data_IF_291136680450
#
_entry.id   IF_291136680450
#
_cell.length_a   1.000
_cell.length_b   1.000
_cell.length_c   1.000
_cell.angle_alpha   90.00
_cell.angle_beta   90.00
_cell.angle_gamma   90.00
#
_symmetry.space_group_name_H-M   'P 1'
#
loop_
_entity.id
_entity.type
_entity.pdbx_description
1 polymer ?
#
# COMPACT_ATOMS: atom_id res chain seq x y z
N UNK A 1 6.26 1.99 -5.39
CA UNK A 1 4.35 1.66 -5.65
C UNK A 1 4.02 2.70 -4.23
N UNK A 2 2.75 3.70 -3.91
CA UNK A 2 2.15 3.87 -2.75
C UNK A 2 0.82 4.00 -3.00
N UNK A 3 0.10 4.01 -1.92
CA UNK A 3 -1.22 3.74 -1.41
C UNK A 3 -1.77 4.92 -0.63
N UNK A 4 -3.06 5.29 -1.10
CA UNK A 4 -4.00 5.79 -0.07
C UNK A 4 -5.01 5.32 0.55
N UNK A 5 -5.38 5.66 1.75
CA UNK A 5 -6.34 5.04 2.77
C UNK A 5 -6.93 5.70 3.71
N UNK A 6 -7.84 5.90 4.27
CA UNK A 6 -8.84 6.65 5.17
C UNK A 6 -8.57 6.83 6.95
N UNK A 7 -6.84 6.44 6.75
CA UNK A 7 -5.56 6.58 7.97
C UNK A 7 -5.98 5.54 9.25
N UNK A 8 -5.56 5.99 10.26
CA UNK A 8 -6.37 4.55 11.14
C UNK A 8 -6.98 5.35 12.01
N UNK A 9 -8.24 4.27 12.39
CA UNK A 9 -9.24 4.62 13.14
C UNK A 9 -9.35 3.84 14.36
N UNK A 10 -8.76 2.52 14.45
CA UNK A 10 -8.44 1.67 15.67
C UNK A 10 -7.59 1.57 15.97
N UNK A 11 -7.11 1.22 17.34
CA UNK A 11 -5.96 0.33 18.41
C UNK A 11 -6.03 -0.66 18.68
N UNK A 12 -5.88 -1.88 18.68
CA UNK A 12 -6.11 -2.62 19.44
C UNK A 12 -5.90 -2.46 20.60
N UNK A 13 -6.95 -2.80 22.11
CA UNK A 13 -6.36 -3.01 23.13
C UNK A 13 -5.87 -4.18 23.64
N UNK A 14 -4.91 -4.28 24.42
CA UNK A 14 -4.52 -5.93 25.23
C UNK A 14 -3.17 -5.55 25.49
N UNK A 15 -2.57 -6.71 26.13
CA UNK A 15 -1.08 -6.94 26.25
C UNK A 15 -0.09 -7.74 25.15
N UNK A 16 0.93 -6.85 24.46
CA UNK A 16 1.49 -7.83 23.49
C UNK A 16 2.58 -7.59 23.85
N UNK A 17 2.87 -8.94 23.17
CA UNK A 17 4.93 -9.64 23.36
C UNK A 17 5.76 -8.44 23.30
N UNK A 18 5.28 -7.48 22.48
CA UNK A 18 6.42 -6.99 21.40
C UNK A 18 5.90 -5.35 20.81
N UNK A 19 6.74 -4.60 20.94
CA UNK A 19 6.13 -3.68 19.80
C UNK A 19 5.62 -4.34 18.04
N UNK A 20 6.52 -4.84 17.92
CA UNK A 20 6.37 -5.57 16.56
C UNK A 20 5.06 -6.55 16.43
N UNK A 21 4.29 -7.17 17.33
CA UNK A 21 3.38 -7.59 17.72
C UNK A 21 1.77 -6.81 17.56
N UNK A 22 2.09 -5.24 18.62
CA UNK A 22 1.34 -4.29 18.64
C UNK A 22 1.07 -3.76 17.27
N UNK A 23 2.08 -3.24 16.80
CA UNK A 23 2.45 -2.58 15.11
C UNK A 23 1.63 -3.30 14.64
N UNK A 24 1.44 -4.84 13.91
CA UNK A 24 1.01 -5.85 12.98
C UNK A 24 -0.63 -5.74 13.22
N UNK A 25 -0.73 -6.19 14.74
CA UNK A 25 -2.20 -6.09 15.14
C UNK A 25 -2.92 -4.69 15.02
N UNK A 26 -2.33 -4.08 15.11
CA UNK A 26 -2.89 -2.51 14.71
C UNK A 26 -3.26 -2.50 13.27
N UNK A 27 -2.35 -2.63 12.47
CA UNK A 27 -2.05 -2.60 11.04
C UNK A 27 -3.26 -3.51 10.23
N UNK A 28 -3.12 -4.76 10.91
CA UNK A 28 -4.18 -5.91 11.12
C UNK A 28 -6.00 -5.49 10.65
N UNK A 29 -6.00 -4.93 11.88
CA UNK A 29 -7.38 -4.35 12.44
C UNK A 29 -7.86 -3.02 11.46
N UNK A 30 -6.62 -2.29 11.04
CA UNK A 30 -7.09 -1.12 10.15
C UNK A 30 -7.35 -1.19 8.63
N UNK A 31 -6.37 -1.85 8.18
CA UNK A 31 -6.73 -2.66 6.77
C UNK A 31 -7.82 -3.49 6.63
N UNK A 32 -8.27 -4.49 7.36
CA UNK A 32 -9.37 -5.47 7.35
C UNK A 32 -10.60 -4.39 7.52
N UNK A 33 -10.91 -3.53 8.33
CA UNK A 33 -11.85 -2.57 8.46
C UNK A 33 -11.90 -1.73 7.30
N UNK A 34 -11.11 -1.03 6.65
CA UNK A 34 -10.99 0.15 6.09
C UNK A 34 -10.71 -0.60 4.19
N UNK A 35 -11.28 0.64 3.28
CA UNK A 35 -11.21 0.12 1.70
C UNK A 35 -9.59 0.84 1.56
N UNK A 36 -9.19 0.27 0.37
CA UNK A 36 -8.38 1.20 -0.19
C UNK A 36 -8.69 2.18 -0.81
N UNK A 37 -8.11 3.40 -1.05
CA UNK A 37 -8.42 4.49 -1.72
C UNK A 37 -8.09 4.70 -3.25
N UNK A 38 -6.83 4.82 -3.28
CA UNK A 38 -5.85 4.70 -4.57
C UNK A 38 -4.41 3.69 -4.34
N UNK A 39 -4.04 3.34 -5.32
CA UNK A 39 -2.99 2.89 -5.87
C UNK A 39 -2.12 3.29 -6.72
N UNK A 40 -0.44 3.93 -6.76
CA UNK A 40 0.15 4.44 -7.12
C UNK A 40 1.17 3.75 -7.50
N UNK A 41 1.28 2.81 -9.26
CA UNK A 41 2.39 2.39 -9.77
C UNK A 41 3.08 2.99 -10.91
N UNK A 42 4.27 3.14 -10.36
CA UNK A 42 5.26 3.15 -11.28
C UNK A 42 6.19 1.84 -11.70
N UNK A 43 6.24 1.27 -13.13
CA UNK A 43 7.70 0.92 -13.39
C UNK A 43 7.99 1.40 -14.30
N UNK A 44 9.73 0.50 -13.94
CA UNK A 44 11.45 1.05 -14.86
C UNK A 44 11.55 0.01 -15.06
N UNK A 45 12.81 0.51 -15.96
CA UNK A 45 13.57 -0.48 -16.28
C UNK A 45 14.73 -0.74 -15.42
N UNK A 46 15.92 -1.69 -15.51
CA UNK A 46 16.78 -1.20 -14.58
C UNK A 46 17.88 -0.17 -14.40
N UNK A 47 18.21 1.15 -15.14
CA UNK A 47 18.20 2.27 -15.15
C UNK A 47 17.62 3.09 -15.05
N UNK A 48 16.21 3.08 -14.87
CA UNK A 48 14.83 4.03 -14.49
C UNK A 48 14.57 4.54 -15.31
N UNK A 49 14.40 3.99 -16.34
CA UNK A 49 13.78 4.30 -17.60
C UNK A 49 12.12 3.67 -17.62
N UNK A 50 11.11 5.16 -17.93
CA UNK A 50 9.67 4.45 -17.72
C UNK A 50 9.58 4.20 -19.03
N UNK A 51 8.47 3.28 -18.99
CA UNK A 51 8.13 2.49 -20.07
C UNK A 51 7.45 3.69 -20.92
N UNK A 52 7.51 3.54 -22.52
CA UNK A 52 6.89 4.69 -23.45
C UNK A 52 6.03 3.52 -23.85
N UNK A 53 4.60 4.30 -24.24
CA UNK A 53 3.69 3.33 -24.50
C UNK A 53 2.73 4.22 -25.66
N UNK A 54 2.33 3.82 -27.10
CA UNK A 54 1.35 4.29 -27.93
C UNK A 54 2.82 4.55 -29.13
N UNK A 55 2.28 5.05 -30.00
CA UNK A 55 2.79 5.69 -31.37
C UNK A 55 3.98 6.95 -30.94
N UNK A 56 3.41 7.53 -30.08
CA UNK A 56 3.86 8.99 -29.23
C UNK A 56 5.08 8.72 -28.30
N UNK A 57 5.42 7.50 -28.10
CA UNK A 57 6.03 7.08 -27.19
C UNK A 57 5.68 7.86 -25.44
N UNK A 58 4.84 8.17 -25.09
CA UNK A 58 4.14 9.02 -23.62
C UNK A 58 4.52 7.86 -23.06
N UNK A 59 5.58 8.81 -21.75
CA UNK A 59 5.60 8.22 -20.59
C UNK A 59 4.59 8.11 -20.07
N UNK A 60 4.44 6.85 -18.87
CA UNK A 60 3.41 6.55 -18.36
C UNK A 60 3.85 6.37 -16.79
N UNK A 61 2.64 6.60 -16.06
CA UNK A 61 2.74 6.23 -14.32
C UNK A 61 1.13 5.67 -14.40
N UNK A 62 0.94 5.14 -13.88
CA UNK A 62 -0.35 4.33 -13.60
C UNK A 62 -0.98 4.75 -11.96
N UNK A 63 -2.38 5.74 -11.84
CA UNK A 63 -2.72 5.96 -10.68
C UNK A 63 -4.58 5.32 -10.74
N UNK A 64 -4.39 4.39 -9.53
CA UNK A 64 -5.99 3.67 -9.50
C UNK A 64 -6.54 4.15 -8.67
N UNK A 65 -7.75 4.67 -9.08
CA UNK A 65 -8.83 5.21 -8.17
C UNK A 65 -9.77 4.36 -7.67
N UNK A 66 -9.89 3.54 -6.70
CA UNK A 66 -10.73 2.52 -6.43
C UNK A 66 -12.56 2.81 -5.98
N UNK A 67 -13.25 2.40 -6.23
CA UNK A 67 -14.63 2.71 -5.87
C UNK A 67 -14.98 2.06 -4.72
N UNK A 68 -15.15 1.01 -3.95
CA UNK A 68 -15.42 0.57 -3.01
C UNK A 68 -15.53 1.71 -1.29
N UNK A 69 -14.77 2.79 -1.68
CA UNK A 69 -14.60 3.82 -0.40
C UNK A 69 -15.72 4.98 -0.35
N UNK A 70 -16.79 4.79 -0.10
CA UNK A 70 -17.95 5.93 0.37
C UNK A 70 -17.54 6.91 1.45
N UNK A 71 -17.41 7.89 1.25
CA UNK A 71 -17.06 8.63 2.58
C UNK A 71 -18.54 9.33 3.40
N UNK A 72 -19.61 8.68 2.80
CA UNK A 72 -20.87 8.65 3.32
C UNK A 72 -21.40 7.62 4.26
N UNK A 73 -20.37 6.23 3.95
CA UNK A 73 -20.89 5.54 4.87
C UNK A 73 -19.95 4.52 5.68
N UNK A 74 -18.50 4.58 4.77
CA UNK A 74 -17.72 4.20 5.83
C UNK A 74 -16.76 5.08 6.85
N UNK A 75 -16.49 4.06 7.82
CA UNK A 75 -15.71 4.80 8.62
C UNK A 75 -13.92 5.19 8.22
N UNK A 76 -13.97 6.45 8.83
CA UNK A 76 -12.63 7.09 7.89
C UNK A 76 -11.93 7.64 9.49
N UNK A 77 -10.32 8.03 9.12
CA UNK A 77 -9.59 9.53 10.39
C UNK A 77 -10.29 10.57 9.50
N UNK A 78 -10.66 11.72 10.59
CA UNK A 78 -11.43 12.48 9.68
C UNK A 78 -10.14 13.78 9.34
N UNK A 79 -9.01 13.79 9.54
CA UNK A 79 -7.80 14.29 8.95
C UNK A 79 -7.26 13.94 7.73
N UNK A 80 -7.14 12.21 7.57
CA UNK A 80 -6.73 12.24 6.84
C UNK A 80 -7.75 12.10 5.15
N UNK A 81 -8.93 11.93 5.39
CA UNK A 81 -9.91 12.42 4.62
C UNK A 81 -9.81 14.02 3.87
N UNK A 82 -9.70 14.29 4.75
CA UNK A 82 -9.66 16.03 4.54
C UNK A 82 -8.22 16.74 4.07
N UNK A 83 -7.53 15.59 4.38
CA UNK A 83 -5.73 15.36 3.82
C UNK A 83 -6.31 15.37 2.21
N UNK A 84 -6.84 14.11 1.97
CA UNK A 84 -7.08 13.73 0.45
C UNK A 84 -7.56 14.13 -0.34
N UNK A 85 -9.03 15.30 0.13
CA UNK A 85 -9.80 16.04 -0.40
C UNK A 85 -9.28 17.50 -0.44
N UNK A 86 -8.38 17.76 -0.24
CA UNK A 86 -7.13 19.07 -0.47
C UNK A 86 -6.17 18.58 -1.56
N UNK A 87 -5.87 17.11 -1.60
CA UNK A 87 -4.75 16.70 -2.30
C UNK A 87 -5.62 16.59 -3.89
N UNK A 88 -6.94 16.98 -4.02
CA UNK A 88 -7.30 16.44 -5.45
C UNK A 88 -8.11 15.50 -5.42
N UNK A 89 -8.28 14.75 -4.23
CA UNK A 89 -8.90 13.56 -4.32
C UNK A 89 -10.80 13.15 -4.62
N UNK A 90 -11.30 13.07 -5.56
CA UNK A 90 -13.02 13.33 -5.64
C UNK A 90 -13.88 11.87 -5.66
N UNK A 91 -13.82 11.61 -4.09
CA UNK A 91 -14.71 10.33 -3.71
C UNK A 91 -15.90 10.03 -4.40
N UNK A 92 -16.74 11.22 -4.69
CA UNK A 92 -17.68 10.77 -5.23
C UNK A 92 -17.49 10.21 -6.43
N UNK A 93 -16.85 10.96 -7.20
CA UNK A 93 -16.25 10.48 -8.65
C UNK A 93 -15.88 8.79 -8.59
N UNK A 94 -14.81 8.62 -7.74
CA UNK A 94 -14.47 7.43 -7.28
C UNK A 94 -15.85 6.25 -6.91
N UNK A 95 -16.58 6.51 -6.33
CA UNK A 95 -17.64 5.71 -6.05
C UNK A 95 -18.05 5.29 -7.62
N UNK A 96 -18.48 6.72 -8.37
CA UNK A 96 -19.68 6.28 -9.49
C UNK A 96 -18.12 6.20 -10.76
N UNK A 97 -16.92 6.28 -11.11
CA UNK A 97 -16.40 6.07 -11.92
C UNK A 97 -14.98 5.29 -11.69
N UNK A 98 -14.75 4.76 -10.25
CA UNK A 98 -13.76 4.05 -10.07
C UNK A 98 -13.80 2.68 -10.45
N UNK A 99 -12.19 2.60 -9.87
CA UNK A 99 -11.43 0.88 -10.36
C UNK A 99 -12.41 -0.03 -9.59
N UNK A 100 -12.82 -0.76 -9.99
CA UNK A 100 -13.34 -2.46 -8.75
C UNK A 100 -12.12 -3.10 -8.44
N UNK A 101 -11.80 -3.20 -7.32
CA UNK A 101 -10.58 -3.50 -6.70
C UNK A 101 -10.51 -5.01 -6.99
N UNK A 102 -11.81 -5.88 -7.11
CA UNK A 102 -12.17 -7.16 -7.59
C UNK A 102 -11.19 -7.26 -8.97
N UNK A 103 -11.91 -6.59 -9.71
CA UNK A 103 -11.59 -6.56 -11.11
C UNK A 103 -10.20 -6.13 -11.53
N UNK A 104 -10.06 -5.36 -11.17
CA UNK A 104 -8.17 -4.70 -10.64
C UNK A 104 -6.99 -6.12 -10.22
N UNK A 105 -7.38 -7.13 -9.24
CA UNK A 105 -6.96 -7.79 -8.26
C UNK A 105 -6.88 -9.61 -9.35
N UNK A 106 -7.89 -9.24 -10.16
CA UNK A 106 -7.72 -10.36 -11.10
C UNK A 106 -6.92 -10.26 -12.70
N UNK A 107 -6.78 -9.15 -12.94
CA UNK A 107 -6.11 -8.43 -13.96
C UNK A 107 -4.68 -8.75 -13.06
N UNK A 108 -4.34 -7.95 -12.05
CA UNK A 108 -3.33 -7.23 -11.60
C UNK A 108 -2.29 -9.43 -11.66
N UNK A 109 -3.33 -10.10 -11.00
CA UNK A 109 -2.76 -11.47 -10.59
C UNK A 109 -1.96 -12.26 -11.78
N UNK A 110 -3.27 -11.92 -13.17
CA UNK A 110 -2.50 -12.48 -14.30
C UNK A 110 -1.47 -11.60 -15.05
N UNK A 111 -1.46 -10.45 -14.21
CA UNK A 111 -0.35 -9.81 -15.28
C UNK A 111 1.38 -10.11 -14.94
N UNK A 112 1.77 -10.78 -14.50
CA UNK A 112 2.98 -11.13 -13.96
C UNK A 112 3.69 -9.81 -13.06
N UNK A 113 3.30 -9.32 -12.79
CA UNK A 113 3.44 -7.73 -11.44
C UNK A 113 3.76 -8.70 -10.31
N UNK A 114 2.69 -9.64 -9.85
CA UNK A 114 3.04 -10.26 -8.43
C UNK A 114 3.50 -11.28 -9.00
N UNK A 115 3.60 -12.55 -7.60
CA UNK A 115 4.28 -13.41 -7.83
C UNK A 115 5.09 -13.90 -8.49
N UNK A 116 6.27 -12.93 -8.84
CA UNK A 116 6.90 -12.77 -10.00
C UNK A 116 8.87 -12.49 -9.41
N UNK A 117 9.40 -13.52 -8.93
CA UNK A 117 10.91 -12.96 -9.22
C UNK A 117 11.96 -12.28 -9.32
N UNK A 118 11.40 -11.94 -10.88
CA UNK A 118 12.03 -10.98 -11.69
C UNK A 118 11.08 -9.94 -12.16
N UNK A 119 10.25 -9.67 -10.62
CA UNK A 119 10.01 -7.83 -10.35
C UNK A 119 10.43 -7.51 -9.28
N UNK A 120 10.70 -6.59 -8.85
CA UNK A 120 11.73 -5.83 -8.00
C UNK A 120 10.57 -4.75 -7.29
N UNK A 121 10.29 -4.69 -6.21
CA UNK A 121 9.02 -3.76 -5.75
C UNK A 121 10.14 -2.31 -4.83
N UNK A 122 9.83 -1.28 -5.31
CA UNK A 122 10.16 -0.52 -4.88
C UNK A 122 9.31 0.50 -3.60
N UNK A 123 9.31 0.84 -2.41
CA UNK A 123 8.76 1.52 -1.92
C UNK A 123 8.82 2.36 -0.57
N UNK A 124 7.97 3.14 0.07
CA UNK A 124 8.69 4.18 1.40
C UNK A 124 7.80 3.68 1.98
N UNK A 125 8.43 3.16 3.48
CA UNK A 125 7.76 2.72 4.56
C UNK A 125 6.46 2.29 4.53
N UNK A 126 6.31 1.01 3.33
CA UNK A 126 5.17 0.56 3.12
C UNK A 126 4.25 -0.47 3.60
N UNK A 127 4.05 -0.40 5.29
CA UNK A 127 3.78 -1.80 5.99
C UNK A 127 2.17 -1.67 5.24
N UNK A 128 1.36 -0.55 5.54
CA UNK A 128 0.00 -0.27 5.20
C UNK A 128 0.06 -0.95 3.98
N UNK A 129 0.71 -0.01 2.49
CA UNK A 129 0.62 -0.14 1.25
C UNK A 129 0.74 -1.82 1.09
N UNK A 130 1.62 -2.34 1.31
CA UNK A 130 1.09 -4.51 1.33
C UNK A 130 0.33 -4.47 1.88
N UNK A 131 -0.02 -4.30 3.02
CA UNK A 131 -1.28 -5.08 4.07
C UNK A 131 -2.29 -4.17 2.39
N UNK A 132 -2.82 -3.24 2.33
CA UNK A 132 -4.24 -3.13 1.30
C UNK A 132 -3.56 -4.25 0.08
N UNK A 133 -2.49 -4.25 -0.61
CA UNK A 133 -2.53 -5.20 -1.66
C UNK A 133 -2.82 -6.17 -1.03
N UNK A 134 -2.28 -6.89 -0.05
CA UNK A 134 -2.41 -8.19 0.07
C UNK A 134 -3.77 -8.94 0.45
N UNK A 135 -4.76 -7.89 0.98
CA UNK A 135 -6.34 -8.06 1.54
C UNK A 135 -6.69 -8.22 0.14
N UNK A 136 -6.78 -7.12 -0.78
CA UNK A 136 -7.41 -7.32 -2.02
C UNK A 136 -6.84 -8.27 -3.00
N UNK A 137 -5.54 -8.47 -2.63
CA UNK A 137 -4.88 -9.99 -3.88
C UNK A 137 -5.63 -10.90 -3.37
N UNK A 138 -5.55 -11.38 -1.79
CA UNK A 138 -6.03 -12.87 -1.22
C UNK A 138 -7.76 -12.88 -0.99
N UNK A 139 -8.10 -11.73 -1.61
CA UNK A 139 -9.51 -11.68 -1.01
C UNK A 139 -10.05 -11.86 0.44
N UNK A 140 -9.37 -11.75 1.32
CA UNK A 140 -9.51 -12.53 2.48
C UNK A 140 -8.79 -11.10 3.43
N UNK A 141 -8.93 -11.82 4.96
CA UNK A 141 -8.46 -10.68 6.59
C UNK A 141 -7.27 -11.35 6.11
N UNK A 142 -6.57 -10.42 6.50
CA UNK A 142 -4.86 -10.36 7.06
C UNK A 142 -4.48 -11.44 7.92
N UNK A 143 -3.66 -12.19 7.61
CA UNK A 143 -3.29 -13.31 8.70
C UNK A 143 -3.11 -12.93 10.40
N UNK A 144 -3.44 -14.00 10.64
CA UNK A 144 -3.32 -13.92 12.31
C UNK A 144 -2.18 -13.00 13.12
N UNK A 145 -1.34 -13.82 12.24
CA UNK A 145 0.20 -13.23 13.17
C UNK A 145 0.85 -12.40 11.83
N UNK A 146 1.80 -11.87 11.86
CA UNK A 146 2.84 -11.57 11.47
C UNK A 146 4.00 -11.91 10.62
N UNK A 147 4.38 -13.36 11.45
CA UNK A 147 4.99 -14.78 10.12
C UNK A 147 4.35 -15.29 9.24
N UNK A 148 2.68 -15.26 9.33
CA UNK A 148 1.66 -15.41 8.55
C UNK A 148 1.73 -14.26 7.39
N UNK A 149 1.73 -12.58 7.74
CA UNK A 149 1.50 -11.77 6.97
C UNK A 149 3.16 -12.13 6.15
N UNK A 150 4.01 -12.11 6.73
CA UNK A 150 5.35 -11.92 5.90
C UNK A 150 5.95 -13.27 5.64
N UNK A 151 5.16 -14.43 5.33
CA UNK A 151 5.18 -15.60 4.46
C UNK A 151 4.22 -15.60 3.14
N UNK A 152 3.05 -14.66 3.21
CA UNK A 152 2.54 -14.16 1.95
C UNK A 152 3.24 -13.20 1.59
N UNK A 153 3.62 -12.23 1.68
CA UNK A 153 4.29 -11.16 1.22
C UNK A 153 5.67 -11.87 0.45
N UNK A 154 6.51 -12.94 1.02
CA UNK A 154 7.16 -13.76 0.14
C UNK A 154 6.88 -14.52 -1.04
N UNK A 155 5.71 -14.66 -0.98
CA UNK A 155 5.05 -15.45 -2.05
C UNK A 155 4.57 -13.97 -3.30
N UNK A 156 3.66 -13.49 -2.78
CA UNK A 156 3.37 -12.00 -3.70
C UNK A 156 3.98 -11.39 -4.19
N UNK A 157 5.10 -10.77 -3.08
CA UNK A 157 6.18 -10.08 -3.45
C UNK A 157 7.77 -10.41 -3.29
N UNK A 158 8.41 -11.47 -3.87
CA UNK A 158 9.61 -12.09 -3.61
C UNK A 158 10.28 -11.30 -3.09
N UNK A 159 10.50 -10.09 -3.89
CA UNK A 159 11.77 -9.38 -3.67
C UNK A 159 11.08 -7.44 -3.68
N UNK A 160 11.52 -7.06 -2.76
CA UNK A 160 11.13 -5.60 -1.86
C UNK A 160 11.89 -4.88 -1.17
N UNK A 161 12.13 -3.87 -1.61
CA UNK A 161 13.01 -2.74 -1.23
C UNK A 161 12.41 -1.42 -0.41
N UNK A 162 12.37 -1.13 1.03
CA UNK A 162 11.52 -0.26 1.65
C UNK A 162 12.86 0.84 1.75
N UNK A 163 12.76 1.74 0.85
CA UNK A 163 13.70 2.96 0.84
C UNK A 163 14.09 3.69 2.57
N UNK A 164 12.62 3.61 2.73
CA UNK A 164 12.70 4.46 4.44
C UNK A 164 13.48 3.41 5.13
N UNK A 165 13.45 2.33 5.43
CA UNK A 165 14.11 1.16 5.91
C UNK A 165 15.98 1.71 5.06
N UNK A 166 16.21 1.66 3.83
CA UNK A 166 17.46 1.51 3.71
C UNK A 166 18.16 2.87 3.96
N UNK A 167 17.48 4.09 3.97
CA UNK A 167 18.03 5.48 4.37
C UNK A 167 18.42 5.35 5.84
N UNK A 168 18.06 4.68 7.11
CA UNK A 168 18.76 4.32 8.44
C UNK A 168 19.81 3.72 8.20
N UNK A 169 20.31 3.15 7.03
CA UNK A 169 22.07 2.45 6.61
C UNK A 169 22.58 3.42 6.41
N UNK A 170 22.04 4.74 5.49
CA UNK A 170 22.67 5.70 4.75
C UNK A 170 23.44 6.76 5.60
N UNK A 171 24.33 6.95 5.61
CA UNK A 171 25.14 8.13 7.01
C UNK A 171 24.71 9.67 6.28
N UNK A 172 24.41 9.76 4.81
CA UNK A 172 24.56 10.86 4.41
C UNK A 172 22.92 11.75 4.31
N UNK A 173 21.93 10.52 4.40
CA UNK A 173 20.24 11.03 4.39
C UNK A 173 19.55 11.32 5.69
N UNK A 174 20.11 12.72 6.24
CA UNK A 174 19.79 12.67 7.49
C UNK A 174 18.15 13.76 6.93
N UNK A 175 17.12 13.43 6.45
CA UNK A 175 15.72 14.40 6.28
C UNK A 175 15.38 14.19 8.07
N UNK A 176 15.88 15.48 8.41
CA UNK A 176 15.15 15.99 10.11
C UNK A 176 13.61 16.03 9.89
N UNK A 177 13.27 14.92 10.00
CA UNK A 177 12.16 14.64 11.48
C UNK A 177 11.66 13.39 12.05
N UNK A 178 11.61 13.35 13.08
CA UNK A 178 11.59 11.86 14.03
C UNK A 178 10.90 11.24 13.85
N UNK A 179 10.63 9.77 14.00
CA UNK A 179 10.81 8.79 15.07
C UNK A 179 11.48 7.71 14.41
N UNK A 180 12.29 7.49 15.31
CA UNK A 180 12.98 5.54 15.37
C UNK A 180 11.88 4.97 15.42
N UNK A 181 12.41 3.87 14.83
CA UNK A 181 11.89 2.36 14.96
C UNK A 181 13.45 1.69 14.75
N UNK A 182 13.89 1.27 15.12
CA UNK A 182 14.98 0.85 15.32
C UNK A 182 13.96 -0.95 15.14
N UNK A 183 14.61 -1.86 14.64
CA UNK A 183 14.50 -2.97 14.00
C UNK A 183 15.68 -3.95 13.96
N UNK A 184 15.87 -4.44 15.21
CA UNK A 184 16.78 -5.89 15.12
C UNK A 184 16.14 -7.47 14.34
#
# INVERSE_FOLDING_TARGET
>A
MDTEFPGIVCRPVGAFHSLTDYNYATLKANVNMLHLIQLGLTFSGPRGELPALGDDRRRCVWQFNFCEFDDARDIFASDSIELLRRSGLDFRHNAECGVNARRFTELLMSSGVVLNDSVYWVTFHAGYDFGYLLKILTCNSLPDTQVGFFKLMKIYFPTFYDINHLMKFCNSLQCSSAIACTVG
#
